data_IF_479192855531
#
_entry.id   IF_479192855531
#
_cell.length_a   1.000
_cell.length_b   1.000
_cell.length_c   1.000
_cell.angle_alpha   90.00
_cell.angle_beta   90.00
_cell.angle_gamma   90.00
#
_symmetry.space_group_name_H-M   'P 1'
#
loop_
_entity.id
_entity.type
_entity.pdbx_description
1 polymer ?
#
# COMPACT_ATOMS: atom_id res chain seq x y z
N UNK A 1 0.67 -11.80 -10.60
CA UNK A 1 1.65 -10.57 -9.93
C UNK A 1 1.85 -10.57 -8.53
N UNK A 2 3.52 -10.66 -7.96
CA UNK A 2 3.53 -10.89 -6.87
C UNK A 2 3.93 -9.03 -6.20
N UNK A 3 4.92 -8.31 -7.22
CA UNK A 3 4.79 -7.62 -6.85
C UNK A 3 4.91 -6.43 -8.04
N UNK A 4 4.15 -5.04 -7.62
CA UNK A 4 3.67 -4.15 -8.81
C UNK A 4 4.71 -2.91 -8.11
N UNK A 5 5.31 -2.75 -9.49
CA UNK A 5 6.82 -2.17 -9.17
C UNK A 5 6.21 -0.42 -10.75
N UNK A 6 5.53 -0.90 -11.34
CA UNK A 6 5.29 -0.07 -12.50
C UNK A 6 4.08 -0.80 -13.48
N UNK A 7 3.74 0.51 -13.77
CA UNK A 7 2.10 0.64 -14.57
C UNK A 7 2.69 -0.38 -15.73
N UNK A 8 3.67 0.14 -16.68
CA UNK A 8 4.45 -0.46 -18.02
C UNK A 8 4.47 -1.96 -17.58
N UNK A 9 4.67 -2.39 -16.81
CA UNK A 9 4.78 -4.07 -16.70
C UNK A 9 3.67 -5.00 -16.57
N UNK A 10 2.76 -3.96 -15.79
CA UNK A 10 0.84 -5.13 -16.03
C UNK A 10 0.90 -4.58 -16.98
N UNK A 11 -0.08 -5.63 -17.58
CA UNK A 11 -0.93 -5.95 -18.72
C UNK A 11 -1.94 -5.17 -19.17
N UNK A 12 -2.13 -4.79 -19.56
CA UNK A 12 -4.08 -4.05 -20.04
C UNK A 12 -5.36 -5.13 -19.44
N UNK A 13 -5.47 -6.26 -19.69
CA UNK A 13 -6.09 -7.19 -18.77
C UNK A 13 -6.20 -6.49 -17.55
N UNK A 14 -4.55 -7.05 -16.97
CA UNK A 14 -4.63 -6.87 -15.77
C UNK A 14 -4.54 -5.60 -14.63
N UNK A 15 -4.52 -4.51 -15.36
CA UNK A 15 -5.16 -2.80 -14.95
C UNK A 15 -6.51 -2.97 -14.76
N UNK A 16 -7.22 -3.46 -16.35
CA UNK A 16 -8.77 -3.69 -16.47
C UNK A 16 -9.28 -3.83 -14.58
N UNK A 17 -8.91 -5.35 -14.64
CA UNK A 17 -9.25 -6.28 -13.37
C UNK A 17 -8.94 -5.51 -12.41
N UNK A 18 -8.14 -4.34 -11.74
CA UNK A 18 -7.76 -4.04 -10.81
C UNK A 18 -8.77 -2.59 -10.99
N UNK A 19 -8.85 -2.21 -12.13
CA UNK A 19 -10.11 -0.83 -11.92
C UNK A 19 -11.74 -1.60 -11.90
N UNK A 20 -11.85 -2.68 -12.23
CA UNK A 20 -13.29 -3.26 -12.40
C UNK A 20 -13.24 -3.56 -10.85
N UNK A 21 -12.71 -3.67 -10.28
CA UNK A 21 -12.07 -4.70 -8.38
C UNK A 21 -12.31 -3.47 -7.70
N UNK A 22 -12.00 -2.41 -8.08
CA UNK A 22 -12.02 -1.27 -7.38
C UNK A 22 -13.46 -0.99 -7.35
N UNK A 23 -13.97 -0.46 -8.56
CA UNK A 23 -14.95 -0.07 -8.50
C UNK A 23 -16.45 -0.60 -7.84
N UNK A 24 -16.37 -1.88 -7.63
CA UNK A 24 -17.14 -2.83 -7.15
C UNK A 24 -17.35 -2.89 -6.29
N UNK A 25 -15.92 -3.12 -5.31
CA UNK A 25 -15.76 -2.65 -3.82
C UNK A 25 -16.37 -1.53 -3.45
N UNK A 26 -15.86 0.04 -4.10
CA UNK A 26 -16.16 1.09 -4.52
C UNK A 26 -18.23 1.01 -3.72
N UNK A 27 -18.36 0.56 -5.09
CA UNK A 27 -20.02 0.41 -5.04
C UNK A 27 -20.81 -0.54 -4.13
N UNK A 28 -19.99 -1.93 -3.68
CA UNK A 28 -20.17 -2.50 -2.45
C UNK A 28 -20.75 -1.79 -1.40
N UNK A 29 -19.83 -1.06 -0.91
CA UNK A 29 -19.95 -0.30 0.29
C UNK A 29 -20.71 1.39 0.47
N UNK A 30 -21.08 1.68 -0.52
CA UNK A 30 -22.11 2.80 -0.54
C UNK A 30 -23.00 3.39 0.35
N UNK A 31 -22.61 3.75 0.99
CA UNK A 31 -23.95 4.04 2.27
C UNK A 31 -23.10 3.85 3.79
N UNK A 32 -21.80 3.16 3.76
CA UNK A 32 -21.74 2.31 4.81
C UNK A 32 -20.55 3.22 5.43
N UNK A 33 -21.00 3.12 6.95
CA UNK A 33 -19.71 4.53 7.55
C UNK A 33 -18.22 4.08 7.48
N UNK A 34 -17.53 5.20 7.22
CA UNK A 34 -15.90 4.77 6.51
C UNK A 34 -15.05 4.13 7.39
N UNK A 35 -15.52 4.01 8.37
CA UNK A 35 -14.40 3.33 9.91
C UNK A 35 -14.90 2.07 9.53
N UNK A 36 -16.12 1.93 9.11
CA UNK A 36 -16.73 0.55 9.05
C UNK A 36 -16.20 -0.66 7.74
N UNK A 37 -15.48 -1.66 8.18
CA UNK A 37 -14.72 -2.73 7.19
C UNK A 37 -15.79 -3.10 6.08
N UNK A 38 -15.33 -3.50 5.00
CA UNK A 38 -16.26 -4.30 3.81
C UNK A 38 -16.59 -4.92 4.43
N UNK A 39 -17.66 -6.11 3.72
CA UNK A 39 -17.82 -7.34 4.35
C UNK A 39 -17.10 -8.07 3.50
N UNK A 40 -16.55 -7.79 2.23
CA UNK A 40 -15.80 -8.84 2.03
C UNK A 40 -14.12 -8.32 2.50
N UNK A 41 -13.51 -8.83 3.05
CA UNK A 41 -12.10 -8.31 3.82
C UNK A 41 -10.91 -8.85 3.22
N UNK A 42 -10.60 -8.84 1.86
CA UNK A 42 -8.90 -9.16 1.02
C UNK A 42 -7.68 -9.20 2.40
N UNK A 43 -7.99 -8.01 3.04
CA UNK A 43 -6.66 -7.74 3.91
C UNK A 43 -7.03 -8.03 5.44
N UNK A 44 -8.20 -9.09 5.39
CA UNK A 44 -8.34 -9.31 6.84
C UNK A 44 -6.60 -10.23 7.49
N UNK A 45 -6.47 -9.53 8.71
CA UNK A 45 -5.20 -10.80 9.57
C UNK A 45 -3.90 -9.68 8.44
N UNK A 46 -4.20 -8.81 7.58
CA UNK A 46 -2.94 -8.31 7.00
C UNK A 46 -2.51 -7.22 7.58
N UNK A 47 -1.01 -6.99 7.89
CA UNK A 47 -0.22 -6.12 8.19
C UNK A 47 0.22 -5.36 6.85
N UNK A 48 0.25 -4.02 6.74
CA UNK A 48 0.67 -3.51 5.86
C UNK A 48 1.64 -2.03 6.24
N UNK A 49 2.60 -2.35 5.61
CA UNK A 49 3.37 -1.40 5.73
C UNK A 49 3.42 -0.26 5.05
N UNK A 50 2.99 1.42 5.11
CA UNK A 50 3.31 2.51 4.11
C UNK A 50 4.24 3.37 4.30
N UNK A 51 5.18 3.34 3.61
CA UNK A 51 6.46 3.91 3.89
C UNK A 51 6.19 4.98 2.60
N UNK A 52 6.77 6.42 3.03
CA UNK A 52 6.53 7.93 2.46
C UNK A 52 7.87 8.48 2.75
N UNK A 53 8.78 8.59 1.48
CA UNK A 53 10.06 9.21 1.32
C UNK A 53 9.59 10.69 1.20
N UNK A 54 8.65 11.30 0.88
CA UNK A 54 8.02 12.45 0.55
C UNK A 54 6.28 12.78 0.91
N UNK A 55 6.29 13.56 2.11
CA UNK A 55 5.22 13.95 2.64
C UNK A 55 4.06 14.08 0.79
N UNK A 56 2.78 13.52 1.22
CA UNK A 56 2.01 13.34 0.45
C UNK A 56 0.41 13.11 1.09
N UNK A 57 0.01 13.73 1.95
CA UNK A 57 -1.38 13.83 2.91
C UNK A 57 -2.32 13.28 1.93
N UNK A 58 -2.60 12.98 0.60
CA UNK A 58 -3.59 12.83 0.19
C UNK A 58 -3.43 11.24 -0.24
N UNK A 59 -2.36 10.42 -0.24
CA UNK A 59 -2.09 9.21 -0.71
C UNK A 59 -2.01 8.69 0.79
N UNK A 60 -1.27 9.37 1.49
CA UNK A 60 -0.99 8.76 2.68
C UNK A 60 -2.41 8.33 3.55
N UNK A 61 -3.68 9.50 3.70
CA UNK A 61 -4.78 8.55 4.18
C UNK A 61 -5.69 8.22 3.08
N UNK A 62 -5.45 8.03 1.74
CA UNK A 62 -6.01 7.29 1.01
C UNK A 62 -6.05 5.75 1.17
N UNK A 63 -4.36 5.69 1.12
CA UNK A 63 -3.67 3.87 1.33
C UNK A 63 -4.37 3.15 2.87
N UNK A 64 -4.29 4.34 3.65
CA UNK A 64 -4.29 4.20 5.19
C UNK A 64 -5.51 3.63 5.52
N UNK A 65 -6.82 4.85 5.25
CA UNK A 65 -7.96 4.29 4.96
C UNK A 65 -8.40 3.15 4.37
N UNK A 66 -7.81 3.62 2.79
CA UNK A 66 -8.46 2.03 2.21
C UNK A 66 -8.11 0.50 2.53
N UNK A 67 -6.67 0.30 3.43
CA UNK A 67 -6.19 -0.97 3.95
C UNK A 67 -6.89 -1.56 5.22
N UNK A 68 -7.50 -0.18 5.75
CA UNK A 68 -8.36 -0.53 7.27
C UNK A 68 -9.84 -0.95 6.69
N UNK A 69 -10.70 -0.62 5.31
CA UNK A 69 -11.64 -0.82 5.36
C UNK A 69 -11.67 -2.15 4.30
N UNK A 70 -10.32 -2.56 3.88
CA UNK A 70 -10.58 -3.97 3.39
C UNK A 70 -9.77 -5.03 4.66
N UNK A 71 -9.75 -4.52 5.78
CA UNK A 71 -9.91 -5.41 7.05
C UNK A 71 -8.59 -5.00 7.73
N UNK A 72 -7.43 -4.89 6.67
CA UNK A 72 -6.11 -5.34 7.56
C UNK A 72 -6.06 -3.90 8.30
N UNK A 73 -4.81 -3.89 8.48
CA UNK A 73 -3.78 -3.47 9.87
C UNK A 73 -3.04 -2.42 8.89
N UNK A 74 -2.37 -0.98 9.48
CA UNK A 74 -1.18 -0.13 8.65
C UNK A 74 -0.04 0.00 9.92
N UNK A 75 0.88 0.27 9.17
CA UNK A 75 1.86 0.59 9.92
C UNK A 75 2.53 2.03 8.99
N UNK A 76 2.44 2.90 9.44
CA UNK A 76 2.54 4.09 8.47
C UNK A 76 4.42 4.81 9.20
N UNK A 77 5.23 4.70 8.05
CA UNK A 77 6.44 5.25 8.17
C UNK A 77 6.93 6.28 7.45
N UNK A 78 7.68 6.93 8.15
CA UNK A 78 8.34 8.13 7.00
C UNK A 78 9.51 7.71 6.53
N UNK A 79 10.10 8.20 5.53
CA UNK A 79 11.73 7.67 5.01
C UNK A 79 12.67 8.28 6.24
N UNK A 80 12.24 9.47 6.98
CA UNK A 80 12.81 10.11 8.00
C UNK A 80 13.24 9.44 8.99
N UNK A 81 12.28 8.92 9.79
CA UNK A 81 12.12 7.46 10.73
C UNK A 81 12.89 6.64 10.53
N UNK A 82 12.59 6.15 8.88
CA UNK A 82 13.53 4.74 8.42
C UNK A 82 14.84 5.35 7.81
N UNK A 83 15.41 6.32 8.43
CA UNK A 83 16.77 6.64 7.96
C UNK A 83 16.65 6.44 6.53
N UNK A 84 16.41 6.33 5.55
CA UNK A 84 16.36 5.75 4.38
C UNK A 84 17.21 7.03 4.00
N UNK A 85 18.70 6.75 3.07
CA UNK A 85 19.29 7.48 3.26
C UNK A 85 20.79 7.87 3.50
N UNK A 86 20.31 7.47 4.69
CA UNK A 86 21.63 7.68 5.76
C UNK A 86 22.20 6.31 6.28
N UNK A 87 22.35 5.65 5.34
CA UNK A 87 23.03 4.46 5.58
C UNK A 87 22.68 3.02 5.14
N UNK A 88 21.17 3.07 5.07
CA UNK A 88 20.35 2.31 5.39
C UNK A 88 19.83 2.34 3.84
N UNK A 89 19.67 0.52 3.14
CA UNK A 89 19.10 0.48 2.17
C UNK A 89 17.58 0.45 2.01
N UNK A 90 16.72 0.90 0.90
CA UNK A 90 15.59 0.13 0.93
C UNK A 90 15.28 -1.83 0.76
N UNK A 91 15.98 -2.25 0.40
CA UNK A 91 16.27 -3.48 0.62
C UNK A 91 16.67 -4.16 2.08
N UNK A 92 17.62 -3.40 2.78
CA UNK A 92 17.76 -3.77 4.02
C UNK A 92 16.52 -3.30 4.59
N UNK A 93 15.56 -2.20 4.38
CA UNK A 93 14.72 -1.75 5.27
C UNK A 93 13.36 -2.78 5.10
N UNK A 94 13.40 -3.31 3.79
CA UNK A 94 12.63 -4.55 3.68
C UNK A 94 12.56 -5.81 3.88
N UNK A 95 13.77 -6.05 4.24
CA UNK A 95 14.30 -7.42 4.61
C UNK A 95 13.40 -7.19 6.35
N UNK A 96 13.82 -6.28 7.32
CA UNK A 96 13.44 -6.35 8.18
C UNK A 96 12.13 -6.58 8.71
N UNK A 97 11.32 -5.26 7.95
CA UNK A 97 9.91 -5.05 7.91
C UNK A 97 9.16 -6.90 7.64
N UNK A 98 9.68 -6.80 6.80
CA UNK A 98 9.15 -8.58 5.68
C UNK A 98 8.82 -9.38 7.06
N UNK A 99 9.53 -9.46 8.19
CA UNK A 99 9.14 -10.38 9.28
C UNK A 99 8.14 -9.67 10.10
N UNK A 100 7.46 -8.46 9.94
CA UNK A 100 6.40 -8.13 10.74
C UNK A 100 5.50 -7.65 9.76
N UNK A 101 5.56 -7.40 8.50
CA UNK A 101 4.70 -7.08 8.09
C UNK A 101 4.14 -8.28 6.12
N UNK A 102 3.10 -7.83 5.96
CA UNK A 102 3.09 -8.97 5.08
C UNK A 102 2.90 -7.91 3.51
N UNK A 103 2.72 -6.70 3.82
CA UNK A 103 2.65 -6.00 2.27
C UNK A 103 3.60 -4.93 2.71
N UNK A 104 4.22 -4.12 1.44
CA UNK A 104 4.51 -2.87 1.92
C UNK A 104 4.45 -2.03 0.65
N UNK A 105 3.81 -0.97 1.08
CA UNK A 105 3.67 0.31 0.01
C UNK A 105 5.08 1.34 0.34
N UNK A 106 5.43 2.01 -0.86
CA UNK A 106 6.66 2.66 -0.60
C UNK A 106 6.25 3.74 -1.46
N UNK A 107 6.15 5.50 -1.30
CA UNK A 107 5.99 6.28 -1.96
C UNK A 107 7.66 7.07 -1.69
N UNK A 108 8.26 6.84 -3.12
CA UNK A 108 9.83 7.42 -3.52
C UNK A 108 9.84 8.27 -4.25
N UNK A 109 11.28 9.19 -4.03
CA UNK A 109 11.53 10.48 -4.92
C UNK A 109 11.95 9.95 -6.09
N UNK A 110 12.65 9.05 -6.65
CA UNK A 110 13.11 7.90 -7.49
C UNK A 110 12.45 6.57 -7.18
N UNK A 111 11.97 6.01 -8.99
CA UNK A 111 11.76 4.54 -8.99
C UNK A 111 12.85 3.79 -9.24
N UNK A 112 14.41 4.20 -9.56
CA UNK A 112 15.65 3.25 -9.40
C UNK A 112 15.60 3.02 -7.90
N UNK A 113 14.89 3.55 -6.78
CA UNK A 113 15.32 3.23 -5.56
C UNK A 113 14.51 1.76 -5.45
N UNK A 114 13.56 1.89 -6.07
CA UNK A 114 12.85 0.24 -6.30
C UNK A 114 13.36 -0.93 -7.00
N UNK A 115 14.36 -0.37 -7.91
CA UNK A 115 15.06 -1.40 -8.50
C UNK A 115 15.91 -1.43 -8.20
#
# INVERSE_FOLDING_TARGET
>A
MKHFLDIHKATPADLRAMIDTAQAMKTARNGRPKGEPDDEQPLKGQMVALIFEKPSTRTRVSFDVGVRQMGGETLVLSGKEMQLGHGETIADTARVLSRYVDLIMIRTFEEATLL
#
